data_IF_925373760163
#
_entry.id   IF_925373760163
#
_cell.length_a   1.000
_cell.length_b   1.000
_cell.length_c   1.000
_cell.angle_alpha   90.00
_cell.angle_beta   90.00
_cell.angle_gamma   90.00
#
_symmetry.space_group_name_H-M   'P 1'
#
loop_
_entity.id
_entity.type
_entity.pdbx_description
1 polymer ?
#
# COMPACT_ATOMS: atom_id res chain seq x y z
N UNK A 1 27.60 -39.08 -36.79
CA UNK A 1 27.71 -39.52 -35.36
C UNK A 1 25.92 -39.15 -34.98
N UNK A 2 25.51 -39.74 -34.56
CA UNK A 2 23.99 -39.63 -34.23
C UNK A 2 24.33 -39.99 -32.32
N UNK A 3 25.12 -39.51 -32.18
CA UNK A 3 25.25 -39.56 -30.41
C UNK A 3 24.32 -37.73 -30.01
N UNK A 4 23.85 -37.98 -28.94
CA UNK A 4 22.95 -36.80 -28.36
C UNK A 4 23.55 -35.80 -28.26
N UNK A 5 24.93 -35.77 -27.73
CA UNK A 5 25.94 -34.61 -27.60
C UNK A 5 26.13 -33.97 -29.38
N UNK A 6 26.15 -35.13 -30.15
CA UNK A 6 26.36 -34.19 -31.50
C UNK A 6 25.19 -33.60 -32.07
N UNK A 7 23.82 -33.84 -31.69
CA UNK A 7 23.02 -33.79 -32.44
C UNK A 7 22.25 -32.45 -31.57
N UNK A 8 22.71 -32.17 -30.07
CA UNK A 8 22.35 -31.22 -29.46
C UNK A 8 23.36 -30.12 -29.97
N UNK A 9 24.66 -30.34 -30.13
CA UNK A 9 25.41 -29.16 -30.57
C UNK A 9 25.01 -29.13 -32.21
N UNK A 10 24.33 -29.60 -32.82
CA UNK A 10 24.06 -29.38 -34.44
C UNK A 10 22.51 -28.49 -33.89
N UNK A 11 21.86 -29.30 -33.01
CA UNK A 11 20.46 -28.07 -33.01
C UNK A 11 20.77 -26.60 -32.97
N UNK A 12 21.77 -26.01 -31.51
CA UNK A 12 22.35 -25.14 -30.87
C UNK A 12 23.10 -24.47 -32.34
N UNK A 13 23.67 -24.73 -33.34
CA UNK A 13 24.08 -24.23 -34.56
C UNK A 13 23.13 -23.50 -35.30
N UNK A 14 21.88 -24.51 -35.31
CA UNK A 14 20.72 -24.34 -36.47
C UNK A 14 20.04 -23.17 -35.63
N UNK A 15 19.77 -23.36 -34.20
CA UNK A 15 19.22 -21.81 -33.30
C UNK A 15 19.98 -20.70 -33.82
N UNK A 16 21.37 -20.54 -33.65
CA UNK A 16 22.26 -19.72 -33.53
C UNK A 16 22.02 -18.68 -34.97
N UNK A 17 22.19 -20.12 -36.05
CA UNK A 17 21.49 -19.49 -37.37
C UNK A 17 20.11 -19.09 -37.73
N UNK A 18 19.78 -19.12 -36.64
CA UNK A 18 17.35 -18.63 -36.71
C UNK A 18 17.18 -19.46 -37.86
N UNK A 19 17.81 -20.76 -38.22
CA UNK A 19 16.85 -21.80 -38.39
C UNK A 19 16.42 -22.60 -37.66
N UNK A 20 14.82 -22.16 -36.60
CA UNK A 20 14.53 -22.73 -35.88
C UNK A 20 13.36 -24.33 -36.27
N UNK A 21 13.20 -24.05 -37.51
CA UNK A 21 12.42 -25.25 -37.44
C UNK A 21 12.98 -26.58 -37.65
N UNK A 22 14.40 -26.44 -38.13
CA UNK A 22 15.58 -27.15 -38.32
C UNK A 22 16.37 -27.96 -36.82
N UNK A 23 16.32 -26.66 -35.96
CA UNK A 23 16.76 -26.86 -34.70
C UNK A 23 15.92 -27.67 -33.99
N UNK A 24 14.64 -26.92 -34.05
CA UNK A 24 13.39 -28.43 -33.41
C UNK A 24 13.37 -29.45 -33.63
N UNK A 25 13.50 -29.75 -35.03
CA UNK A 25 13.88 -31.45 -35.54
C UNK A 25 15.25 -32.20 -35.42
N UNK A 26 16.22 -30.95 -35.25
CA UNK A 26 17.71 -32.01 -34.43
C UNK A 26 17.06 -32.07 -33.25
N UNK A 27 16.60 -30.82 -32.35
CA UNK A 27 16.55 -31.23 -30.77
C UNK A 27 15.82 -32.32 -30.29
N UNK A 28 14.47 -32.66 -31.21
CA UNK A 28 13.70 -34.00 -30.61
C UNK A 28 14.47 -35.04 -31.11
N UNK A 29 15.18 -34.97 -32.22
CA UNK A 29 15.93 -36.52 -32.51
C UNK A 29 17.27 -36.77 -31.50
N UNK A 30 17.68 -35.35 -30.83
CA UNK A 30 18.64 -35.39 -29.47
C UNK A 30 18.25 -35.94 -28.42
N UNK A 31 16.66 -35.31 -28.38
CA UNK A 31 15.87 -35.90 -27.42
C UNK A 31 15.53 -37.28 -26.81
N UNK A 32 15.35 -37.99 -28.23
CA UNK A 32 15.30 -39.61 -28.53
C UNK A 32 16.09 -40.22 -27.78
N UNK A 33 17.43 -39.42 -27.96
CA UNK A 33 18.49 -40.24 -26.75
C UNK A 33 18.71 -40.15 -25.24
N UNK A 34 18.20 -38.71 -24.75
CA UNK A 34 17.99 -38.41 -23.67
C UNK A 34 16.89 -37.26 -23.12
N UNK A 35 15.53 -38.15 -23.40
CA UNK A 35 13.90 -37.07 -23.06
C UNK A 35 14.17 -36.25 -21.66
N UNK A 36 15.48 -36.57 -20.82
CA UNK A 36 14.72 -35.33 -19.86
C UNK A 36 15.69 -34.40 -19.83
N UNK A 37 16.70 -34.41 -20.86
CA UNK A 37 17.81 -33.32 -20.73
C UNK A 37 17.08 -31.59 -20.69
N UNK A 38 17.37 -31.37 -19.64
CA UNK A 38 17.00 -29.85 -19.79
C UNK A 38 17.48 -28.87 -20.59
N UNK A 39 18.45 -28.93 -20.85
CA UNK A 39 18.99 -27.77 -22.11
C UNK A 39 18.41 -28.19 -23.46
N UNK A 40 18.66 -29.52 -23.92
CA UNK A 40 17.98 -29.82 -24.98
C UNK A 40 16.06 -29.52 -24.81
N UNK A 41 15.72 -30.14 -23.63
CA UNK A 41 14.10 -29.36 -23.76
C UNK A 41 13.71 -28.04 -23.99
N UNK A 42 15.02 -26.83 -23.46
CA UNK A 42 15.01 -25.43 -23.43
C UNK A 42 15.16 -25.05 -24.83
N UNK A 43 15.86 -25.48 -25.27
CA UNK A 43 16.59 -25.14 -26.75
C UNK A 43 15.61 -25.77 -27.24
N UNK A 44 14.60 -26.89 -27.47
CA UNK A 44 13.93 -27.11 -28.24
C UNK A 44 12.61 -26.40 -27.82
N UNK A 45 11.86 -25.85 -26.93
CA UNK A 45 10.78 -24.77 -26.35
C UNK A 45 11.07 -23.47 -27.29
N UNK A 46 12.43 -22.50 -26.84
CA UNK A 46 13.08 -21.67 -27.44
C UNK A 46 12.53 -21.57 -29.00
N UNK A 47 13.09 -22.76 -29.82
CA UNK A 47 13.38 -22.57 -30.91
C UNK A 47 11.57 -22.61 -31.47
N UNK A 48 10.39 -23.48 -30.97
CA UNK A 48 9.14 -23.77 -31.12
C UNK A 48 8.75 -21.92 -30.68
N UNK A 49 9.02 -21.28 -29.52
CA UNK A 49 9.20 -19.79 -29.57
C UNK A 49 8.95 -18.56 -30.95
N UNK A 50 10.49 -18.76 -31.41
CA UNK A 50 10.73 -18.22 -32.60
C UNK A 50 10.12 -19.15 -33.90
N UNK A 51 9.67 -20.07 -33.98
CA UNK A 51 8.49 -20.13 -34.85
C UNK A 51 6.89 -19.88 -34.69
N UNK A 52 6.88 -19.10 -33.49
CA UNK A 52 5.62 -18.82 -33.17
C UNK A 52 4.45 -20.00 -32.58
N UNK A 53 4.90 -20.82 -32.15
CA UNK A 53 4.12 -22.05 -31.04
C UNK A 53 4.37 -22.12 -30.01
N UNK A 54 4.08 -20.83 -29.22
CA UNK A 54 4.40 -20.56 -27.99
C UNK A 54 3.67 -21.77 -26.94
N UNK A 55 2.31 -22.47 -27.28
CA UNK A 55 1.28 -23.44 -27.06
C UNK A 55 2.56 -24.32 -27.17
N UNK A 56 2.72 -25.17 -27.76
CA UNK A 56 3.86 -26.61 -27.81
C UNK A 56 5.39 -26.69 -27.06
N UNK A 57 5.41 -24.89 -26.96
CA UNK A 57 7.00 -24.84 -25.99
C UNK A 57 6.72 -25.25 -24.70
N UNK A 58 5.43 -24.21 -24.16
CA UNK A 58 4.75 -24.49 -23.23
C UNK A 58 4.82 -26.11 -22.60
N UNK A 59 3.98 -26.73 -23.71
CA UNK A 59 4.10 -28.25 -23.18
C UNK A 59 5.27 -28.75 -22.89
N UNK A 60 6.14 -28.41 -23.66
CA UNK A 60 7.57 -29.24 -23.36
C UNK A 60 8.30 -28.74 -21.88
N UNK A 61 7.90 -27.65 -21.65
CA UNK A 61 8.69 -27.46 -20.28
C UNK A 61 7.73 -27.53 -19.08
N UNK A 62 6.41 -27.97 -19.12
CA UNK A 62 5.56 -28.13 -17.79
C UNK A 62 5.61 -29.32 -16.99
N UNK A 63 6.13 -30.62 -17.59
CA UNK A 63 6.42 -31.26 -16.51
C UNK A 63 7.88 -30.97 -15.59
N UNK A 64 8.66 -30.36 -16.63
CA UNK A 64 9.67 -29.71 -15.71
C UNK A 64 9.22 -29.06 -14.11
N UNK A 65 8.65 -28.18 -14.57
CA UNK A 65 7.34 -27.41 -13.80
C UNK A 65 6.53 -27.97 -12.58
N UNK A 66 5.72 -28.89 -13.22
CA UNK A 66 4.88 -29.98 -12.05
C UNK A 66 5.74 -30.82 -11.22
N UNK A 67 7.08 -31.35 -11.75
CA UNK A 67 7.88 -32.11 -11.03
C UNK A 67 8.79 -31.44 -9.93
N UNK A 68 9.13 -30.43 -10.24
CA UNK A 68 9.70 -29.10 -9.77
C UNK A 68 11.30 -29.55 -9.38
N UNK A 69 11.63 -29.96 -11.25
CA UNK A 69 12.94 -30.40 -11.18
C UNK A 69 13.81 -29.33 -12.39
N UNK A 70 13.11 -28.43 -12.32
CA UNK A 70 13.94 -27.37 -13.72
C UNK A 70 14.59 -26.25 -12.77
N UNK A 71 15.49 -26.56 -13.33
CA UNK A 71 16.55 -25.39 -12.88
C UNK A 71 15.92 -24.30 -13.46
N UNK A 72 16.74 -22.84 -12.91
CA UNK A 72 16.14 -21.56 -13.37
C UNK A 72 16.07 -21.41 -14.78
N UNK A 73 16.75 -21.67 -15.85
CA UNK A 73 16.41 -21.67 -16.83
C UNK A 73 14.98 -22.12 -17.83
N UNK A 74 14.46 -23.20 -17.60
CA UNK A 74 13.42 -23.32 -17.32
C UNK A 74 12.46 -22.93 -17.08
N UNK A 75 12.01 -22.12 -15.52
CA UNK A 75 11.69 -20.96 -15.10
C UNK A 75 11.29 -19.78 -15.53
N UNK A 76 12.99 -19.59 -16.27
CA UNK A 76 12.71 -18.27 -16.93
C UNK A 76 12.14 -18.19 -18.01
N UNK A 77 12.29 -19.27 -19.18
CA UNK A 77 11.60 -19.56 -20.81
C UNK A 77 10.11 -19.68 -20.31
N UNK A 78 9.69 -20.68 -19.33
CA UNK A 78 8.17 -20.57 -19.11
C UNK A 78 7.59 -19.98 -18.36
N UNK A 79 7.74 -18.98 -17.67
CA UNK A 79 7.39 -17.77 -16.96
C UNK A 79 7.03 -16.46 -18.26
N UNK A 80 8.13 -16.36 -18.97
CA UNK A 80 8.46 -15.58 -20.15
C UNK A 80 7.02 -16.10 -20.86
N UNK A 81 6.94 -17.26 -21.54
CA UNK A 81 5.86 -17.40 -22.28
C UNK A 81 4.53 -17.91 -21.79
N UNK A 82 4.26 -17.87 -20.61
CA UNK A 82 3.25 -17.48 -19.62
C UNK A 82 2.38 -16.42 -20.18
N UNK A 83 3.54 -15.23 -19.46
CA UNK A 83 3.18 -13.89 -19.88
C UNK A 83 3.01 -13.14 -20.86
N UNK A 84 3.83 -13.51 -21.83
CA UNK A 84 3.18 -13.75 -23.45
C UNK A 84 2.25 -13.91 -23.96
N UNK A 85 1.38 -15.06 -23.45
CA UNK A 85 0.16 -15.34 -23.64
C UNK A 85 -0.94 -14.97 -22.71
N UNK A 86 -0.53 -13.95 -21.97
CA UNK A 86 -1.61 -13.27 -20.77
C UNK A 86 -1.52 -14.00 -19.47
N UNK A 87 -1.26 -15.25 -19.16
CA UNK A 87 -1.34 -16.12 -18.30
C UNK A 87 -0.57 -15.92 -16.45
N UNK A 88 -0.98 -14.46 -16.83
CA UNK A 88 -0.20 -13.39 -15.25
C UNK A 88 -0.76 -14.13 -13.86
N UNK A 89 -1.68 -14.89 -13.81
CA UNK A 89 -2.24 -15.58 -12.19
C UNK A 89 -1.09 -16.18 -12.47
N UNK A 90 -1.04 -17.27 -13.45
CA UNK A 90 -0.22 -18.62 -13.37
C UNK A 90 1.53 -18.66 -12.88
N UNK A 91 1.73 -17.49 -13.80
CA UNK A 91 3.44 -17.18 -13.23
C UNK A 91 3.06 -16.50 -11.47
N UNK A 92 2.36 -15.81 -11.21
CA UNK A 92 2.53 -15.32 -10.30
C UNK A 92 2.35 -16.98 -8.80
N UNK A 93 1.66 -17.55 -9.19
CA UNK A 93 1.25 -18.81 -8.36
C UNK A 93 2.58 -19.57 -8.39
N UNK A 94 2.65 -19.89 -9.79
CA UNK A 94 4.69 -20.39 -9.96
C UNK A 94 5.63 -20.09 -9.21
N UNK A 95 5.66 -18.71 -9.47
CA UNK A 95 7.04 -17.88 -8.58
C UNK A 95 6.57 -17.92 -7.16
N UNK A 96 5.00 -18.05 -6.53
CA UNK A 96 4.93 -18.25 -5.23
C UNK A 96 5.76 -18.83 -4.69
N UNK A 97 5.30 -20.58 -4.98
CA UNK A 97 5.54 -21.74 -4.85
C UNK A 97 7.12 -22.03 -5.16
N UNK A 98 7.78 -21.45 -6.10
CA UNK A 98 9.12 -21.63 -6.36
C UNK A 98 10.10 -21.55 -5.55
N UNK A 99 11.43 -21.83 -5.11
CA UNK A 99 12.59 -21.48 -4.76
C UNK A 99 12.88 -20.44 -4.46
N UNK A 100 13.93 -19.67 -3.57
CA UNK A 100 14.58 -18.71 -4.23
C UNK A 100 15.56 -17.91 -4.85
N UNK A 101 15.84 -19.30 -5.25
CA UNK A 101 17.46 -18.88 -6.20
C UNK A 101 16.07 -19.12 -7.65
N UNK A 102 14.97 -19.51 -7.72
CA UNK A 102 14.22 -19.28 -8.51
C UNK A 102 13.52 -18.14 -8.71
N UNK A 103 13.15 -17.74 -7.38
CA UNK A 103 12.50 -16.20 -7.18
C UNK A 103 13.55 -14.82 -7.82
N UNK A 104 14.59 -15.44 -7.47
CA UNK A 104 16.09 -14.06 -7.86
C UNK A 104 16.39 -14.24 -9.05
N UNK A 105 16.14 -15.48 -9.73
CA UNK A 105 16.43 -15.44 -11.18
C UNK A 105 14.87 -15.27 -12.12
N UNK A 106 14.14 -15.38 -11.65
CA UNK A 106 12.81 -14.61 -12.42
C UNK A 106 12.47 -13.19 -11.79
N UNK A 107 13.22 -12.70 -10.85
CA UNK A 107 12.40 -11.34 -9.86
C UNK A 107 11.66 -10.04 -11.04
N UNK A 108 12.19 -10.30 -12.60
CA UNK A 108 11.51 -9.32 -12.88
C UNK A 108 10.01 -9.64 -13.45
N UNK A 109 9.19 -10.55 -12.88
CA UNK A 109 8.12 -11.24 -12.84
C UNK A 109 7.67 -11.54 -11.73
N UNK A 110 7.79 -11.12 -10.80
CA UNK A 110 7.48 -10.78 -9.31
C UNK A 110 7.15 -9.47 -9.10
N UNK A 111 5.44 -9.07 -8.40
CA UNK A 111 5.31 -8.21 -8.07
C UNK A 111 5.31 -8.22 -6.87
N UNK A 112 6.22 -7.06 -6.02
CA UNK A 112 5.91 -7.26 -4.47
C UNK A 112 4.62 -6.96 -4.16
N UNK A 113 4.10 -7.09 -2.89
CA UNK A 113 3.34 -6.38 -2.02
C UNK A 113 3.17 -4.69 -2.03
N UNK A 114 2.27 -4.19 -2.05
CA UNK A 114 2.46 -2.40 -1.46
C UNK A 114 3.07 -2.70 -0.18
N UNK A 115 3.48 -1.44 0.10
CA UNK A 115 3.74 -1.31 1.47
C UNK A 115 3.43 0.18 2.36
N UNK A 116 2.55 -0.12 3.33
CA UNK A 116 1.76 1.31 4.12
C UNK A 116 2.41 1.93 4.37
N UNK A 117 2.33 3.09 5.04
CA UNK A 117 3.62 4.27 5.95
C UNK A 117 2.14 4.92 6.38
N UNK A 118 1.89 5.39 7.32
CA UNK A 118 2.40 4.75 8.63
C UNK A 118 1.39 3.17 9.24
N UNK A 119 2.53 2.40 10.01
CA UNK A 119 2.23 1.06 10.08
C UNK A 119 0.66 1.21 10.47
N UNK A 120 -0.16 0.15 10.30
CA UNK A 120 -1.31 -0.32 10.70
C UNK A 120 -1.07 -0.57 12.08
N UNK A 121 -2.53 0.45 12.67
CA UNK A 121 -2.56 0.66 13.96
C UNK A 121 -3.77 1.66 14.82
N UNK A 122 -3.31 1.96 15.88
CA UNK A 122 -4.30 3.24 16.86
C UNK A 122 -3.73 4.51 16.98
N UNK A 123 -4.11 5.46 16.47
CA UNK A 123 -3.91 6.72 16.23
C UNK A 123 -4.72 8.04 16.66
N UNK A 124 -4.03 8.86 17.63
CA UNK A 124 -5.06 10.24 18.35
C UNK A 124 -4.63 11.37 17.77
N UNK A 125 -3.92 11.19 16.46
CA UNK A 125 -4.04 12.23 15.22
C UNK A 125 -4.32 12.04 13.90
N UNK A 126 -4.82 12.85 13.33
CA UNK A 126 -4.89 12.58 11.83
C UNK A 126 -3.60 11.82 10.73
N UNK A 127 -3.87 10.63 10.12
CA UNK A 127 -2.90 10.12 9.55
C UNK A 127 -2.95 10.09 8.15
N UNK A 128 -1.45 10.41 7.37
CA UNK A 128 -1.67 10.53 5.97
C UNK A 128 -0.87 8.99 6.15
N UNK A 129 -1.46 8.17 5.03
CA UNK A 129 -1.30 7.05 4.43
C UNK A 129 -0.94 6.97 3.43
N UNK A 130 0.36 6.81 2.71
CA UNK A 130 1.19 6.60 1.61
C UNK A 130 1.28 4.84 1.03
N UNK A 131 1.11 4.58 0.44
CA UNK A 131 1.34 3.42 -0.44
C UNK A 131 2.26 2.95 -1.40
N UNK A 132 3.61 2.21 -1.38
CA UNK A 132 4.87 2.60 -2.20
C UNK A 132 5.24 0.35 -2.39
N UNK A 133 5.90 0.68 -3.62
CA UNK A 133 6.04 -0.79 -3.95
C UNK A 133 7.10 -0.35 -5.39
N UNK A 134 8.12 -1.83 -6.09
CA UNK A 134 7.82 -2.07 -7.51
C UNK A 134 6.71 -1.85 -8.13
N UNK A 135 5.78 -1.70 -8.08
CA UNK A 135 4.31 -1.86 -8.91
C UNK A 135 4.50 -0.43 -9.84
N UNK A 136 3.92 -0.71 -10.73
CA UNK A 136 3.08 0.07 -11.71
C UNK A 136 1.82 1.22 -11.45
N UNK A 137 1.63 0.41 -10.89
CA UNK A 137 -0.25 0.77 -10.54
C UNK A 137 -0.42 -0.16 -9.30
N UNK A 138 -1.25 0.71 -8.20
CA UNK A 138 -1.58 0.17 -6.85
C UNK A 138 -2.98 0.70 -6.90
N UNK A 139 -3.76 -0.43 -6.59
CA UNK A 139 -5.20 -1.23 -6.84
C UNK A 139 -5.86 -0.62 -5.28
N UNK A 140 -6.48 0.05 -5.08
CA UNK A 140 -7.09 -0.04 -3.20
C UNK A 140 -8.59 0.08 -2.98
N UNK A 141 -8.77 -0.89 -1.50
CA UNK A 141 -10.34 0.15 -1.22
C UNK A 141 -9.81 0.09 0.29
N UNK A 142 -10.99 0.91 1.36
CA UNK A 142 -10.70 1.62 2.29
C UNK A 142 -11.53 0.99 2.97
N UNK A 143 -12.56 0.31 2.53
CA UNK A 143 -13.83 -0.10 3.59
C UNK A 143 -13.69 -1.73 4.06
N UNK A 144 -12.27 -2.49 3.65
CA UNK A 144 -12.03 -3.96 3.69
C UNK A 144 -12.58 -5.03 2.72
N UNK A 145 -13.54 -4.39 1.71
CA UNK A 145 -13.66 -5.14 0.61
C UNK A 145 -12.34 -5.41 -0.37
N UNK A 146 -12.22 -6.67 -1.14
CA UNK A 146 -11.34 -7.11 -1.91
C UNK A 146 -11.34 -6.64 -3.19
N UNK A 147 -9.64 -5.51 -3.06
CA UNK A 147 -9.92 -4.94 -4.25
C UNK A 147 -9.95 -5.71 -5.59
N UNK A 148 -10.32 -5.18 -6.72
CA UNK A 148 -10.05 -5.25 -8.42
C UNK A 148 -9.11 -4.21 -8.85
N UNK A 149 -8.93 -4.76 -9.96
CA UNK A 149 -8.74 -3.70 -11.36
C UNK A 149 -9.59 -2.65 -11.63
N UNK A 150 -10.83 -2.41 -10.94
CA UNK A 150 -11.91 -2.10 -11.39
C UNK A 150 -11.86 -0.66 -10.37
N UNK A 151 -11.13 -1.10 -9.16
CA UNK A 151 -10.93 -0.20 -8.10
C UNK A 151 -10.18 1.10 -8.21
N UNK A 152 -10.27 1.74 -7.16
CA UNK A 152 -9.53 3.06 -6.83
C UNK A 152 -7.82 3.10 -7.14
N UNK A 153 -6.97 3.68 -8.01
CA UNK A 153 -5.46 3.55 -8.36
C UNK A 153 -5.08 4.60 -7.43
N UNK A 154 -4.21 4.22 -6.56
CA UNK A 154 -3.07 4.94 -5.71
C UNK A 154 -2.70 5.76 -6.58
N UNK A 155 -2.43 7.76 -6.15
CA UNK A 155 -1.98 8.32 -6.84
C UNK A 155 -1.49 9.42 -6.14
N UNK A 156 -2.19 9.14 -5.42
CA UNK A 156 -1.78 10.65 -4.13
C UNK A 156 -1.77 9.91 -2.25
N UNK A 157 -1.22 10.51 -1.13
CA UNK A 157 -1.49 10.45 0.00
C UNK A 157 -2.84 10.37 0.31
N UNK A 158 -3.34 9.45 1.11
CA UNK A 158 -4.74 9.41 1.52
C UNK A 158 -4.47 9.74 2.86
N UNK A 159 -5.73 10.61 3.31
CA UNK A 159 -5.66 11.24 4.46
C UNK A 159 -6.57 10.36 5.79
N UNK A 160 -6.32 9.54 6.29
CA UNK A 160 -7.06 8.88 7.41
C UNK A 160 -7.71 9.79 8.64
N UNK A 161 -9.00 10.03 8.60
CA UNK A 161 -10.02 10.87 9.29
C UNK A 161 -10.84 10.00 10.45
N UNK A 162 -10.64 10.77 11.13
CA UNK A 162 -11.36 9.67 12.46
C UNK A 162 -12.43 8.70 12.19
N UNK A 163 -12.05 7.42 13.36
CA UNK A 163 -12.84 6.42 12.68
C UNK A 163 -12.19 5.16 12.00
N UNK A 164 -12.67 3.97 11.98
CA UNK A 164 -11.79 2.87 11.30
C UNK A 164 -11.91 2.62 9.68
N UNK A 165 -10.64 2.85 9.45
CA UNK A 165 -9.87 2.12 7.80
C UNK A 165 -9.31 0.59 7.60
N UNK A 166 -10.73 -0.18 7.18
CA UNK A 166 -9.95 -1.04 6.52
C UNK A 166 -9.19 -0.94 5.47
N UNK A 167 -8.05 -0.91 4.98
CA UNK A 167 -7.13 -1.00 3.54
C UNK A 167 -6.75 -2.51 3.29
N UNK A 168 -7.14 -2.27 2.14
CA UNK A 168 -6.85 -3.79 1.30
C UNK A 168 -6.21 -3.08 -0.01
N UNK A 169 -5.28 -3.86 -0.62
CA UNK A 169 -4.51 -3.33 -1.79
C UNK A 169 -3.22 -4.02 -2.35
N UNK A 170 -3.09 -4.31 -3.77
CA UNK A 170 -2.61 -4.42 -4.44
C UNK A 170 -1.91 -3.54 -5.45
N UNK A 171 -0.61 -4.58 -5.79
CA UNK A 171 0.02 -3.80 -6.84
C UNK A 171 -0.25 -4.34 -8.58
N UNK A 172 -0.10 -3.96 -9.22
CA UNK A 172 0.39 -4.88 -10.62
C UNK A 172 1.99 -4.04 -11.12
N UNK A 173 2.74 -5.02 -11.62
CA UNK A 173 3.66 -4.63 -12.32
C UNK A 173 3.80 -4.25 -13.96
N UNK A 174 4.84 -3.60 -14.18
CA UNK A 174 5.28 -3.33 -15.76
C UNK A 174 4.85 -4.89 -16.73
N UNK A 175 4.68 -5.79 -16.40
CA UNK A 175 4.04 -7.29 -17.12
C UNK A 175 3.14 -7.46 -17.01
N UNK A 176 2.21 -6.43 -15.98
CA UNK A 176 0.50 -6.68 -16.26
C UNK A 176 0.87 -8.31 -14.99
N UNK A 177 1.31 -8.39 -14.05
CA UNK A 177 1.28 -9.21 -13.19
C UNK A 177 1.15 -8.85 -11.59
N UNK A 178 0.25 -9.74 -11.19
CA UNK A 178 -0.09 -8.64 -9.31
C UNK A 178 0.45 -9.48 -8.47
N UNK A 179 0.44 -8.48 -7.07
CA UNK A 179 1.33 -9.13 -5.93
C UNK A 179 -0.23 -9.69 -5.47
N UNK A 180 -0.04 -10.41 -4.18
CA UNK A 180 -0.85 -10.33 -3.37
C UNK A 180 -1.75 -9.62 -2.87
N UNK A 181 -2.39 -9.52 -2.34
CA UNK A 181 -3.56 -8.59 -1.60
C UNK A 181 -2.67 -8.31 0.39
N UNK A 182 -2.63 -7.03 0.63
CA UNK A 182 -2.50 -7.12 1.56
C UNK A 182 -3.67 -6.09 2.13
N UNK A 183 -3.88 -6.91 3.69
CA UNK A 183 -4.86 -6.01 4.91
C UNK A 183 -4.53 -5.57 5.80
N UNK A 184 -4.93 -4.21 6.11
CA UNK A 184 -4.26 -3.46 7.21
C UNK A 184 -5.48 -2.39 7.81
N UNK A 185 -5.74 -2.29 8.94
CA UNK A 185 -6.20 -1.96 9.77
C UNK A 185 -6.05 -0.65 10.41
N UNK A 186 -6.61 0.80 10.45
CA UNK A 186 -6.28 1.61 10.80
C UNK A 186 -7.79 2.22 12.09
N UNK A 187 -7.00 2.94 13.27
CA UNK A 187 -8.21 3.43 13.76
C UNK A 187 -7.66 5.12 13.92
N UNK A 188 -8.33 5.98 13.95
CA UNK A 188 -8.24 7.28 14.15
C UNK A 188 -9.02 7.63 15.15
N UNK A 189 -8.56 7.93 16.42
CA UNK A 189 -9.46 8.50 17.67
C UNK A 189 -8.94 9.78 18.16
N UNK A 190 -9.64 10.64 18.15
CA UNK A 190 -8.82 12.06 18.08
C UNK A 190 -9.25 12.60 19.88
N UNK A 191 -8.31 13.13 20.10
CA UNK A 191 -8.42 13.86 21.24
C UNK A 191 -8.77 14.55 21.30
N UNK A 192 -9.74 15.11 22.49
CA UNK A 192 -10.34 16.59 22.90
C UNK A 192 -9.51 16.76 23.91
N UNK A 193 -9.35 18.36 24.05
CA UNK A 193 -8.35 19.27 24.63
C UNK A 193 -8.58 19.12 25.91
N UNK A 194 -8.30 19.25 27.01
CA UNK A 194 -8.31 19.17 27.90
C UNK A 194 -9.60 20.63 28.62
N UNK A 195 -10.62 20.92 29.27
CA UNK A 195 -11.27 22.05 29.83
C UNK A 195 -9.86 23.40 30.15
N UNK A 196 -10.63 24.25 29.50
CA UNK A 196 -9.61 25.53 29.61
C UNK A 196 -9.73 26.00 31.38
N UNK A 197 -8.15 26.63 31.78
CA UNK A 197 -8.04 26.99 32.74
C UNK A 197 -8.34 28.10 32.63
N UNK A 198 -8.98 29.13 33.72
CA UNK A 198 -9.13 30.60 33.62
C UNK A 198 -8.95 30.97 35.39
N UNK A 199 -8.14 32.34 35.24
CA UNK A 199 -7.81 33.25 36.11
C UNK A 199 -8.27 34.36 35.91
N UNK A 200 -8.68 35.13 36.80
CA UNK A 200 -9.03 34.31 38.53
C UNK A 200 -10.13 33.57 38.94
N UNK A 201 -9.90 32.92 40.15
CA UNK A 201 -11.26 31.96 39.86
C UNK A 201 -12.38 32.92 40.42
N UNK A 202 -13.63 32.14 40.34
CA UNK A 202 -14.87 33.11 40.59
C UNK A 202 -14.97 33.61 41.94
N UNK A 203 -15.61 34.52 42.12
CA UNK A 203 -15.79 34.92 42.96
C UNK A 203 -15.88 36.92 43.32
N UNK A 204 -16.10 37.22 44.52
CA UNK A 204 -16.43 38.62 44.45
C UNK A 204 -14.91 39.76 44.17
N UNK A 205 -15.00 40.56 43.57
CA UNK A 205 -13.85 41.82 43.28
C UNK A 205 -14.11 43.01 43.32
N UNK A 206 -13.53 43.47 44.16
CA UNK A 206 -13.33 45.34 44.03
C UNK A 206 -12.63 46.40 43.48
N UNK A 207 -12.17 45.94 42.56
CA UNK A 207 -10.95 46.76 41.64
C UNK A 207 -11.25 46.13 40.20
N UNK A 208 -10.29 46.91 39.15
CA UNK A 208 -10.24 46.30 37.93
C UNK A 208 -9.47 45.16 38.03
N UNK A 209 -9.98 44.11 37.22
CA UNK A 209 -9.27 43.08 37.46
C UNK A 209 -9.63 42.36 35.38
N UNK A 210 -8.64 41.38 35.30
CA UNK A 210 -8.23 41.02 34.07
C UNK A 210 -8.29 39.81 34.51
N UNK A 211 -9.20 38.89 33.44
CA UNK A 211 -9.22 37.45 33.19
C UNK A 211 -8.14 37.21 32.06
N UNK A 212 -7.89 36.18 32.62
CA UNK A 212 -6.81 35.65 31.78
C UNK A 212 -7.18 33.54 31.23
N UNK A 213 -7.33 33.41 30.09
CA UNK A 213 -7.47 32.18 29.64
C UNK A 213 -5.97 31.56 29.44
N UNK A 214 -5.63 30.40 30.04
CA UNK A 214 -4.54 29.90 29.29
C UNK A 214 -5.21 28.75 27.93
N UNK A 215 -4.40 28.59 26.93
CA UNK A 215 -4.61 28.47 25.75
C UNK A 215 -3.13 27.55 25.01
N UNK A 216 -3.35 26.16 25.29
CA UNK A 216 -2.35 25.58 24.97
C UNK A 216 -2.40 25.72 23.51
N UNK A 217 -0.92 25.14 23.22
CA UNK A 217 -0.79 25.23 21.94
C UNK A 217 -1.23 23.78 20.88
N UNK A 218 -1.64 24.69 20.01
CA UNK A 218 -2.49 24.46 18.34
C UNK A 218 -3.78 24.06 18.69
N UNK A 219 -4.43 25.02 19.80
CA UNK A 219 -5.56 25.16 20.47
C UNK A 219 -6.14 26.53 19.93
N UNK A 220 -7.37 27.40 19.97
CA UNK A 220 -8.10 28.56 20.03
C UNK A 220 -9.19 28.44 21.42
N UNK A 221 -9.31 29.47 22.09
CA UNK A 221 -10.29 29.44 22.69
C UNK A 221 -11.22 30.76 22.56
N UNK A 222 -12.66 30.20 22.88
CA UNK A 222 -13.60 31.19 22.68
C UNK A 222 -14.62 31.25 23.68
N UNK A 223 -15.15 32.50 23.88
CA UNK A 223 -15.37 32.89 25.02
C UNK A 223 -17.08 33.52 25.33
N UNK A 224 -18.14 33.44 25.70
CA UNK A 224 -18.72 34.15 25.69
C UNK A 224 -19.34 34.72 27.16
N UNK A 225 -19.59 36.00 27.72
CA UNK A 225 -20.48 36.35 29.36
C UNK A 225 -21.92 35.83 28.58
N UNK A 226 -22.10 35.41 29.67
CA UNK A 226 -23.92 34.91 30.22
C UNK A 226 -24.85 33.97 28.78
N UNK A 227 -23.80 33.58 28.16
CA UNK A 227 -24.14 32.81 26.81
C UNK A 227 -23.52 31.20 26.80
N UNK A 228 -23.63 30.51 26.29
CA UNK A 228 -22.90 29.32 26.01
C UNK A 228 -21.92 29.34 24.60
N UNK A 229 -20.38 29.69 24.31
CA UNK A 229 -19.96 30.22 23.57
C UNK A 229 -19.61 28.43 22.30
N UNK A 230 -19.59 29.16 20.98
CA UNK A 230 -19.67 28.08 20.32
C UNK A 230 -18.32 28.93 19.20
N UNK A 231 -18.13 28.38 17.95
CA UNK A 231 -17.18 28.86 17.34
C UNK A 231 -17.80 30.28 15.91
N UNK A 232 -18.65 30.29 16.61
CA UNK A 232 -18.91 31.86 16.10
C UNK A 232 -18.61 32.68 17.16
N UNK A 233 -18.16 32.75 18.44
CA UNK A 233 -17.93 33.42 19.72
C UNK A 233 -16.79 33.79 19.76
N UNK A 234 -16.87 34.86 20.43
CA UNK A 234 -15.22 35.98 20.42
C UNK A 234 -14.07 34.94 20.64
N UNK A 235 -13.19 34.90 19.75
CA UNK A 235 -11.64 34.00 20.34
C UNK A 235 -10.71 35.27 21.37
N UNK A 236 -10.53 34.35 22.17
CA UNK A 236 -9.51 35.16 23.00
C UNK A 236 -7.92 35.12 22.45
N UNK A 237 -7.42 36.37 22.37
CA UNK A 237 -6.42 36.97 22.00
C UNK A 237 -5.17 37.66 23.05
N UNK A 238 -6.20 38.31 24.08
CA UNK A 238 -5.42 39.07 25.39
C UNK A 238 -6.30 39.10 26.59
N UNK A 239 -6.11 39.64 27.92
CA UNK A 239 -6.49 39.45 28.90
C UNK A 239 -8.14 40.21 28.41
N UNK A 240 -9.01 39.85 29.50
CA UNK A 240 -10.25 40.16 29.16
C UNK A 240 -10.70 41.14 30.42
N UNK A 241 -10.97 42.28 30.07
CA UNK A 241 -11.07 43.45 31.65
C UNK A 241 -12.49 42.93 32.00
N UNK A 242 -12.85 42.37 33.06
CA UNK A 242 -13.78 41.88 33.96
C UNK A 242 -15.14 42.80 33.45
N UNK A 243 -16.28 42.51 33.71
CA UNK A 243 -17.51 43.61 33.25
C UNK A 243 -17.97 43.75 34.59
N UNK A 244 -18.15 45.02 34.97
CA UNK A 244 -18.90 45.51 36.59
C UNK A 244 -20.34 44.52 36.68
N UNK A 245 -20.82 44.31 37.58
CA UNK A 245 -22.07 43.43 37.97
C UNK A 245 -21.41 41.86 38.10
N UNK A 246 -22.89 41.31 37.90
CA UNK A 246 -22.49 39.60 38.01
C UNK A 246 -22.87 39.09 36.56
N UNK A 247 -21.84 38.76 36.31
CA UNK A 247 -21.14 38.09 35.33
C UNK A 247 -20.88 36.41 35.08
N UNK A 248 -21.74 35.43 34.17
CA UNK A 248 -20.91 34.42 34.07
C UNK A 248 -20.03 33.94 32.79
N UNK A 249 -19.10 33.86 32.66
CA UNK A 249 -18.12 33.76 31.90
C UNK A 249 -17.90 32.07 31.49
N UNK A 250 -18.26 32.03 30.51
CA UNK A 250 -17.85 30.30 29.87
C UNK A 250 -16.62 30.44 28.49
N UNK A 251 -16.16 29.27 28.67
CA UNK A 251 -15.32 29.28 28.10
C UNK A 251 -15.21 28.02 27.37
N UNK A 252 -14.53 27.34 25.87
CA UNK A 252 -14.09 26.68 25.75
C UNK A 252 -12.62 26.52 24.82
N UNK A 253 -12.23 25.67 24.78
CA UNK A 253 -11.10 25.55 23.78
C UNK A 253 -10.98 24.33 22.31
N UNK A 254 -10.92 24.74 21.45
CA UNK A 254 -10.89 23.96 20.36
C UNK A 254 -9.77 23.66 19.28
N UNK A 255 -9.16 22.22 19.42
CA UNK A 255 -7.85 21.96 18.89
C UNK A 255 -8.08 21.71 17.54
N UNK A 256 -6.79 22.20 16.80
CA UNK A 256 -6.24 21.85 15.83
C UNK A 256 -7.38 20.91 15.01
N UNK A 257 -7.07 19.64 15.19
CA UNK A 257 -8.11 18.24 14.95
C UNK A 257 -9.70 18.56 14.71
N UNK A 258 -10.17 20.02 15.62
CA UNK A 258 -11.59 20.06 15.32
C UNK A 258 -12.54 20.39 16.50
N UNK A 259 -11.84 18.96 17.51
CA UNK A 259 -12.45 18.69 18.64
C UNK A 259 -12.20 19.66 19.64
N UNK A 260 -13.92 19.76 20.61
CA UNK A 260 -14.18 20.92 21.24
C UNK A 260 -13.62 20.06 22.71
N UNK A 261 -13.10 21.19 23.61
CA UNK A 261 -12.63 20.58 25.42
C UNK A 261 -13.94 20.71 25.90
N UNK A 262 -14.51 20.03 27.37
CA UNK A 262 -15.86 20.73 27.93
C UNK A 262 -15.84 21.88 28.30
N UNK A 263 -16.79 22.68 28.53
CA UNK A 263 -16.86 23.96 28.86
C UNK A 263 -16.51 24.10 30.57
N UNK A 264 -15.39 25.21 30.59
CA UNK A 264 -15.18 25.77 31.84
C UNK A 264 -16.22 27.17 32.52
N UNK A 265 -16.45 27.09 33.52
CA UNK A 265 -17.33 28.66 33.43
C UNK A 265 -17.01 29.08 34.93
N UNK A 266 -16.92 30.36 34.92
CA UNK A 266 -16.66 30.96 35.68
C UNK A 266 -17.50 31.87 36.43
N UNK A 267 -17.88 32.49 37.49
CA UNK A 267 -19.04 33.32 38.17
C UNK A 267 -17.97 34.38 38.86
N UNK A 268 -18.30 35.46 38.14
CA UNK A 268 -17.74 36.85 38.87
C UNK A 268 -18.92 38.22 39.17
N UNK A 269 -18.46 38.80 40.30
CA UNK A 269 -19.31 39.31 40.42
C UNK A 269 -18.03 40.91 40.68
N UNK A 270 -18.20 42.13 39.71
CA UNK A 270 -17.09 43.04 40.19
C UNK A 270 -18.18 44.26 40.56
N UNK A 271 -17.72 45.49 41.65
CA UNK A 271 -18.36 46.33 41.96
C UNK A 271 -16.87 47.15 43.00
N UNK A 272 -16.71 47.88 42.47
CA UNK A 272 -16.09 49.44 42.24
C UNK A 272 -16.60 50.81 42.15
#
# INVERSE_FOLDING_TARGET
>A
LNTFSALYSRAKKQYAQQNYEEAQRIAENALDKNPKNEAANLLLAKSMEKSGDKRSALLVLRPFIQNKTAGTGIYKEYVKLLTQEGKTNEVRLILKSADREVQNACAEYICETPVSNPAPGTYTTTQTLKLEGNCQKIYYTLDGSTPTRKSKVYTEPIILREGTTELKAFGVNDKNIESDVISRKYVIVLNAPKAPKVTPKSGDYNKKTEIKITVPDGCKAYYAFDSEPDLNSTVYEQPISMPVGYHRLNVILVAANGKTSKMTAMEYYLQY
#
